data_IF_857526392639
#
_entry.id   IF_857526392639
#
_cell.length_a   1.000
_cell.length_b   1.000
_cell.length_c   1.000
_cell.angle_alpha   90.00
_cell.angle_beta   90.00
_cell.angle_gamma   90.00
#
_symmetry.space_group_name_H-M   'P 1'
#
loop_
_entity.id
_entity.type
_entity.pdbx_description
1 polymer ?
#
# COMPACT_ATOMS: atom_id res chain seq x y z
N UNK A 1 11.28 0.12 25.27
CA UNK A 1 10.95 1.47 25.20
C UNK A 1 10.93 2.58 24.66
N UNK A 2 10.45 3.34 23.87
CA UNK A 2 10.33 3.50 22.68
C UNK A 2 10.76 5.72 22.89
N UNK A 3 11.79 6.13 22.02
CA UNK A 3 12.30 7.40 22.42
C UNK A 3 12.05 8.10 20.67
N UNK A 4 10.94 8.59 21.11
CA UNK A 4 10.49 9.64 19.63
C UNK A 4 11.37 10.96 19.74
N UNK A 5 12.18 10.97 18.66
CA UNK A 5 13.04 12.27 18.56
C UNK A 5 12.08 13.10 17.30
N UNK A 6 12.35 14.47 18.13
CA UNK A 6 11.25 15.41 16.58
C UNK A 6 12.32 16.58 16.55
N UNK A 7 11.88 17.37 15.68
CA UNK A 7 12.71 18.56 14.87
C UNK A 7 12.30 19.37 16.76
N UNK A 8 13.45 20.51 16.95
CA UNK A 8 13.24 21.18 17.93
C UNK A 8 12.68 22.80 17.45
N UNK A 9 11.66 23.05 18.17
CA UNK A 9 11.56 24.47 18.17
C UNK A 9 12.18 25.27 19.36
N UNK A 10 12.19 24.91 20.96
CA UNK A 10 12.99 25.58 21.19
C UNK A 10 14.26 25.03 22.71
N UNK A 11 14.46 23.41 22.66
CA UNK A 11 15.23 23.46 23.38
C UNK A 11 15.19 21.56 24.38
N UNK A 12 13.91 21.08 24.52
CA UNK A 12 13.84 19.81 24.65
C UNK A 12 12.48 19.18 24.25
N UNK A 13 12.30 18.08 23.24
CA UNK A 13 11.13 17.19 23.28
C UNK A 13 11.93 16.01 23.34
N UNK A 14 11.81 15.44 24.94
CA UNK A 14 12.11 13.88 25.35
C UNK A 14 10.75 13.49 25.62
N UNK A 15 9.93 13.53 24.77
CA UNK A 15 8.42 12.40 25.13
C UNK A 15 8.91 10.75 25.31
N UNK A 16 9.72 10.51 26.85
CA UNK A 16 10.06 9.32 27.04
C UNK A 16 8.25 8.81 27.32
N UNK A 17 7.97 8.05 26.59
CA UNK A 17 6.35 7.06 26.63
C UNK A 17 6.87 5.89 27.07
N UNK A 18 6.78 6.05 28.71
CA UNK A 18 7.16 5.13 29.84
C UNK A 18 5.93 3.99 29.19
N UNK A 19 6.89 2.80 29.06
CA UNK A 19 6.07 1.62 28.94
C UNK A 19 4.70 1.38 27.99
N UNK A 20 5.17 1.45 26.36
CA UNK A 20 4.28 0.56 25.63
C UNK A 20 3.91 -0.72 25.86
N UNK A 21 2.98 -1.25 25.17
CA UNK A 21 3.06 -2.37 25.27
C UNK A 21 4.00 -3.29 24.25
N UNK A 22 4.37 -4.37 24.50
CA UNK A 22 5.66 -5.12 24.21
C UNK A 22 5.64 -5.23 22.53
N UNK A 23 5.84 -4.26 21.89
CA UNK A 23 6.20 -3.62 20.05
C UNK A 23 7.04 -5.13 19.80
N UNK A 24 6.52 -6.05 19.87
CA UNK A 24 6.98 -7.02 18.88
C UNK A 24 6.90 -6.75 17.55
N UNK A 25 7.79 -6.23 17.01
CA UNK A 25 8.09 -6.69 15.03
C UNK A 25 7.18 -5.20 14.71
N UNK A 26 7.06 -4.11 15.21
CA UNK A 26 6.11 -2.80 14.70
C UNK A 26 6.94 -1.68 14.97
N UNK A 27 7.64 -0.95 14.43
CA UNK A 27 8.65 0.50 14.25
C UNK A 27 6.75 1.43 14.03
N UNK A 28 6.82 2.28 14.82
CA UNK A 28 5.54 3.46 14.89
C UNK A 28 6.41 4.06 13.93
N UNK A 29 5.39 5.24 13.40
CA UNK A 29 6.13 6.45 12.87
C UNK A 29 5.19 7.33 13.11
N UNK A 30 6.36 8.69 13.84
CA UNK A 30 5.78 9.40 14.23
C UNK A 30 5.14 10.64 13.02
N UNK A 31 4.45 11.23 13.22
CA UNK A 31 3.61 12.63 12.12
C UNK A 31 3.44 13.82 13.14
N UNK A 32 4.48 14.75 12.61
CA UNK A 32 3.99 16.05 13.32
C UNK A 32 3.41 17.22 12.48
N UNK A 33 2.50 17.97 13.14
CA UNK A 33 1.16 18.67 12.99
C UNK A 33 1.18 19.09 13.70
N UNK A 34 1.60 20.92 12.95
CA UNK A 34 1.12 22.26 13.89
C UNK A 34 -0.04 23.18 13.37
N UNK A 35 -0.87 22.58 14.50
CA UNK A 35 -1.66 23.71 14.12
C UNK A 35 -2.15 24.99 14.62
N UNK A 36 -0.87 25.43 15.15
CA UNK A 36 -0.30 26.91 16.05
C UNK A 36 -0.72 27.12 17.23
N UNK A 37 -1.59 25.34 17.91
CA UNK A 37 -1.85 25.76 19.41
C UNK A 37 -0.97 24.77 19.88
N UNK A 38 -0.18 23.64 19.13
CA UNK A 38 0.59 22.96 19.69
C UNK A 38 1.38 21.94 18.87
N UNK A 39 2.04 21.25 19.22
CA UNK A 39 2.60 19.66 18.03
C UNK A 39 1.58 18.48 18.72
N UNK A 40 0.69 18.09 17.22
CA UNK A 40 -0.18 16.82 17.53
C UNK A 40 1.25 15.84 16.57
N UNK A 41 1.19 14.80 17.56
CA UNK A 41 2.35 13.40 16.81
C UNK A 41 1.13 12.86 16.70
N UNK A 42 1.18 11.87 15.40
CA UNK A 42 0.39 11.29 15.38
C UNK A 42 0.85 10.05 15.31
N UNK A 43 0.85 8.70 15.59
CA UNK A 43 1.22 7.43 15.81
C UNK A 43 0.66 6.38 14.71
N UNK A 44 1.40 6.04 14.12
CA UNK A 44 0.90 4.36 13.04
C UNK A 44 1.47 3.46 13.40
N UNK A 45 0.84 2.15 13.59
CA UNK A 45 0.71 1.17 13.90
C UNK A 45 0.40 0.05 13.43
N UNK A 46 0.71 -1.28 13.55
CA UNK A 46 0.38 -2.50 12.67
C UNK A 46 0.29 -3.09 13.97
N UNK A 47 -0.79 -3.63 14.45
CA UNK A 47 -0.51 -3.51 15.99
C UNK A 47 -0.40 -4.99 16.41
N UNK A 48 -0.79 -6.42 15.55
CA UNK A 48 -0.19 -7.48 15.43
C UNK A 48 -0.18 -7.97 14.15
N UNK A 49 1.00 -8.98 13.56
CA UNK A 49 1.27 -8.82 12.37
C UNK A 49 -0.25 -9.89 11.73
N UNK A 50 -0.86 -10.38 12.48
CA UNK A 50 -2.10 -11.31 12.29
C UNK A 50 -3.28 -10.35 12.20
N UNK A 51 -3.54 -9.22 12.64
CA UNK A 51 -4.82 -8.33 12.96
C UNK A 51 -4.91 -7.50 11.01
N UNK A 52 -4.07 -7.12 10.32
CA UNK A 52 -4.13 -6.89 9.55
C UNK A 52 -4.58 -5.36 9.35
N UNK A 53 -4.42 -4.92 10.03
CA UNK A 53 -5.35 -3.13 10.33
C UNK A 53 -3.85 -2.42 10.95
N UNK A 54 -4.46 -1.05 10.73
CA UNK A 54 -3.64 0.09 10.66
C UNK A 54 -4.24 1.24 11.55
N UNK A 55 -3.30 0.97 12.91
CA UNK A 55 -3.89 1.97 13.74
C UNK A 55 -3.22 3.08 14.05
N UNK A 56 -3.93 4.20 14.21
CA UNK A 56 -3.55 5.40 14.56
C UNK A 56 -3.62 6.04 15.76
N UNK A 57 -3.37 6.41 16.67
CA UNK A 57 -3.28 7.33 18.27
C UNK A 57 -2.42 8.77 18.00
N UNK A 58 -3.15 9.52 18.88
CA UNK A 58 -3.18 11.01 19.13
C UNK A 58 -1.88 10.53 20.70
N UNK A 59 -0.69 11.14 20.24
CA UNK A 59 0.13 11.60 21.19
C UNK A 59 0.03 13.03 21.76
N UNK A 60 -0.93 12.74 23.21
CA UNK A 60 -1.06 14.57 23.61
C UNK A 60 0.31 14.72 24.09
N UNK A 61 0.76 16.17 23.91
CA UNK A 61 1.49 17.06 24.33
C UNK A 61 2.11 17.07 25.99
N UNK A 62 0.28 17.07 26.93
CA UNK A 62 0.93 17.07 28.34
C UNK A 62 0.30 15.73 29.29
N UNK A 63 0.31 14.73 28.28
CA UNK A 63 0.18 13.28 28.69
C UNK A 63 0.84 12.26 28.36
N UNK A 64 1.46 11.18 29.15
CA UNK A 64 2.30 10.54 28.78
C UNK A 64 1.53 9.32 27.87
N UNK A 65 -0.12 9.27 27.74
CA UNK A 65 -0.78 8.00 27.29
C UNK A 65 -0.89 8.51 26.19
N UNK A 66 -1.31 7.49 25.17
CA UNK A 66 -1.21 7.18 23.65
C UNK A 66 -3.02 7.29 23.40
N UNK A 67 -3.94 8.08 23.03
CA UNK A 67 -5.33 8.07 22.80
C UNK A 67 -5.48 7.32 21.43
N UNK A 68 -5.87 6.22 21.06
CA UNK A 68 -6.20 5.85 19.87
C UNK A 68 -7.66 6.63 19.42
N UNK A 69 -7.10 6.73 17.75
CA UNK A 69 -8.38 7.18 17.18
C UNK A 69 -9.01 6.56 16.43
N UNK A 70 -8.85 5.94 15.45
CA UNK A 70 -9.19 5.51 14.65
C UNK A 70 -8.21 3.98 13.86
N UNK A 71 -8.92 2.81 13.34
CA UNK A 71 -8.00 1.69 13.21
C UNK A 71 -8.60 1.34 11.27
N UNK A 72 -7.42 0.83 10.25
CA UNK A 72 -8.09 0.93 9.11
C UNK A 72 -7.52 -0.79 8.77
N UNK A 73 -8.46 -1.09 8.15
CA UNK A 73 -7.99 -2.24 7.32
C UNK A 73 -6.88 -2.88 6.27
N UNK A 74 -5.88 -3.03 6.22
CA UNK A 74 -4.58 -3.17 5.83
C UNK A 74 -4.89 -3.94 3.87
N UNK A 75 -6.05 -4.54 4.13
CA UNK A 75 -6.39 -5.68 3.35
C UNK A 75 -8.18 -5.84 2.64
N UNK A 76 -8.49 -5.69 1.32
CA UNK A 76 -9.96 -5.84 0.88
C UNK A 76 -10.27 -6.55 1.87
N UNK A 77 -11.95 -6.32 2.07
CA UNK A 77 -13.06 -6.28 3.16
C UNK A 77 -13.10 -7.86 2.65
N UNK A 78 -13.14 -8.14 0.92
CA UNK A 78 -13.56 -9.70 1.07
C UNK A 78 -12.82 -10.50 1.13
N UNK A 79 -10.98 -10.38 1.94
CA UNK A 79 -10.35 -11.42 2.27
C UNK A 79 -10.23 -11.64 3.82
N UNK A 80 -9.68 -13.01 4.27
CA UNK A 80 -9.36 -13.24 5.73
C UNK A 80 -8.36 -12.78 5.92
N UNK A 81 -8.25 -12.03 7.22
CA UNK A 81 -7.16 -11.78 7.84
C UNK A 81 -5.48 -12.78 8.60
N UNK A 82 -6.71 -14.04 8.63
CA UNK A 82 -5.47 -14.96 8.59
C UNK A 82 -4.44 -15.68 7.83
N UNK A 83 -4.76 -15.44 6.79
CA UNK A 83 -3.98 -15.43 5.78
C UNK A 83 -2.89 -14.42 5.25
N UNK A 84 -2.63 -13.10 5.85
CA UNK A 84 -1.90 -12.31 5.52
C UNK A 84 -1.17 -11.79 6.92
N UNK A 85 0.47 -11.43 6.81
CA UNK A 85 0.86 -10.51 7.38
C UNK A 85 1.31 -9.06 6.97
N UNK A 86 0.56 -7.95 7.55
CA UNK A 86 1.61 -6.80 7.72
C UNK A 86 2.67 -6.80 7.56
N UNK A 87 3.62 -5.65 7.08
CA UNK A 87 4.83 -5.95 6.74
C UNK A 87 5.65 -4.42 6.78
N UNK A 88 5.42 -3.90 5.80
CA UNK A 88 6.05 -1.92 5.88
C UNK A 88 4.60 -1.33 6.17
N UNK A 89 5.36 -0.41 6.50
CA UNK A 89 4.79 1.09 6.78
C UNK A 89 5.49 2.61 6.32
N UNK A 90 5.32 3.08 5.44
CA UNK A 90 5.97 4.25 4.88
C UNK A 90 4.84 5.02 4.72
N UNK A 91 5.38 6.35 4.79
CA UNK A 91 4.54 8.03 4.74
C UNK A 91 5.62 8.87 3.19
N UNK A 92 4.37 9.21 2.57
CA UNK A 92 4.73 9.68 1.35
C UNK A 92 5.82 10.87 2.28
N UNK A 93 7.32 11.17 1.27
CA UNK A 93 7.77 12.33 1.84
C UNK A 93 6.72 13.82 1.45
N UNK A 94 7.36 14.40 2.61
CA UNK A 94 6.46 15.92 2.56
C UNK A 94 7.23 16.88 1.19
N UNK A 95 6.69 17.30 0.58
CA UNK A 95 6.97 18.54 -0.39
C UNK A 95 6.61 19.79 -0.46
N UNK A 96 7.24 20.88 -1.29
CA UNK A 96 6.75 22.18 -0.78
C UNK A 96 5.26 22.61 -1.11
N UNK A 97 4.29 21.95 -1.78
CA UNK A 97 2.89 21.96 -1.59
C UNK A 97 2.46 21.21 -0.39
N UNK A 98 2.88 20.71 -0.31
CA UNK A 98 2.44 19.64 1.41
C UNK A 98 3.58 19.07 2.15
N UNK A 99 3.73 20.30 3.21
CA UNK A 99 4.42 19.98 4.01
C UNK A 99 5.02 18.99 5.09
N UNK A 100 3.36 18.44 5.16
CA UNK A 100 3.00 17.26 6.03
C UNK A 100 2.73 16.09 5.11
N UNK A 101 2.91 14.88 4.99
CA UNK A 101 2.74 13.35 4.54
C UNK A 101 0.71 13.66 4.23
N UNK A 102 1.01 13.29 3.33
CA UNK A 102 -0.66 13.51 2.87
C UNK A 102 -1.30 11.59 2.30
N UNK A 103 -0.28 10.74 2.39
CA UNK A 103 -0.17 9.25 2.33
C UNK A 103 0.24 8.38 3.13
N UNK A 104 -0.48 7.18 3.86
CA UNK A 104 0.31 6.38 3.90
C UNK A 104 0.33 5.17 3.47
N UNK A 105 1.66 4.21 2.60
CA UNK A 105 1.84 3.26 2.15
C UNK A 105 2.49 2.27 3.27
N UNK A 106 1.59 1.37 2.88
CA UNK A 106 1.65 -0.55 3.30
C UNK A 106 1.46 -1.29 2.59
N UNK A 107 2.39 -2.58 3.50
CA UNK A 107 2.46 -3.43 2.64
C UNK A 107 1.91 -5.24 3.55
N UNK A 108 1.80 -5.73 3.28
CA UNK A 108 1.11 -6.95 3.16
C UNK A 108 1.75 -8.11 2.19
N UNK A 109 2.15 -9.27 3.38
CA UNK A 109 2.92 -10.25 2.35
C UNK A 109 1.30 -11.58 3.14
N UNK A 110 1.75 -12.87 1.57
CA UNK A 110 1.11 -13.62 1.98
C UNK A 110 1.68 -14.54 3.54
N UNK A 111 0.97 -15.25 4.46
CA UNK A 111 1.26 -16.44 5.31
C UNK A 111 1.62 -17.47 4.53
N UNK A 112 1.99 -17.84 3.41
CA UNK A 112 2.34 -19.05 2.48
C UNK A 112 2.85 -18.70 1.22
N UNK A 113 3.63 -19.39 0.98
CA UNK A 113 4.21 -18.99 -0.35
C UNK A 113 3.44 -18.60 -1.44
N UNK A 114 1.80 -19.29 -1.85
CA UNK A 114 1.25 -19.69 -2.65
C UNK A 114 -0.21 -18.14 -2.94
N UNK A 115 0.25 -17.18 -1.55
CA UNK A 115 -0.65 -16.47 -0.91
C UNK A 115 -0.12 -14.93 -1.37
N UNK A 116 -0.49 -14.33 -2.20
CA UNK A 116 -0.20 -13.05 -3.03
C UNK A 116 -0.04 -11.97 -1.73
N UNK A 117 0.78 -10.90 -1.81
CA UNK A 117 0.46 -9.61 -0.48
C UNK A 117 0.12 -8.63 -1.55
N UNK A 118 -0.34 -7.81 -0.52
CA UNK A 118 -0.91 -6.44 -0.93
C UNK A 118 -0.20 -5.15 -0.60
N UNK A 119 0.08 -4.13 -1.77
CA UNK A 119 0.16 -3.09 -1.47
C UNK A 119 -1.37 -1.50 -0.99
N UNK A 120 -1.11 -1.30 -0.09
CA UNK A 120 -2.74 -0.48 0.64
C UNK A 120 -1.94 1.18 1.06
N UNK A 121 -2.12 2.18 0.24
CA UNK A 121 -2.23 3.37 -0.05
C UNK A 121 -3.18 4.35 0.90
N UNK A 122 -3.14 4.69 2.15
CA UNK A 122 -3.98 5.59 2.26
C UNK A 122 -4.09 7.27 2.23
N UNK A 123 -5.16 7.86 2.20
CA UNK A 123 -4.97 9.23 2.41
C UNK A 123 -5.41 10.00 3.88
N UNK A 124 -4.74 10.79 3.46
CA UNK A 124 -4.50 11.53 4.90
C UNK A 124 -4.67 13.00 5.05
N UNK A 125 -5.72 13.40 5.61
CA UNK A 125 -6.21 15.02 5.94
C UNK A 125 -4.95 15.76 6.35
N UNK A 126 -5.44 16.77 6.20
CA UNK A 126 -4.33 18.03 6.87
C UNK A 126 -4.29 17.75 8.58
N UNK A 127 -4.49 17.77 8.84
CA UNK A 127 -4.83 16.80 10.70
C UNK A 127 -3.86 15.32 11.17
N UNK A 128 -3.47 14.95 9.80
CA UNK A 128 -2.74 13.29 9.74
C UNK A 128 -4.14 12.25 9.77
N UNK A 129 -5.39 12.98 10.11
CA UNK A 129 -6.34 11.37 10.47
C UNK A 129 -6.76 11.23 9.03
N UNK A 130 -7.55 9.82 8.36
CA UNK A 130 -7.61 9.51 6.91
C UNK A 130 -9.00 10.21 6.64
N UNK A 131 -9.30 10.54 5.28
CA UNK A 131 -9.87 11.12 4.63
C UNK A 131 -11.32 10.36 4.41
N UNK A 132 -11.75 10.32 5.67
CA UNK A 132 -13.45 9.83 5.00
C UNK A 132 -14.25 10.57 3.96
N UNK A 133 -14.20 10.15 2.47
CA UNK A 133 -14.97 10.32 1.76
C UNK A 133 -16.38 10.01 1.94
N UNK A 134 -17.33 11.11 1.90
CA UNK A 134 -18.21 10.83 2.23
C UNK A 134 -19.03 10.65 0.69
N UNK A 135 -19.11 9.33 -0.45
CA UNK A 135 -19.62 9.16 -1.49
C UNK A 135 -21.24 9.39 -1.37
N UNK A 136 -21.46 10.46 -2.14
CA UNK A 136 -22.69 10.85 -1.19
C UNK A 136 -23.95 10.30 -1.84
N UNK A 137 -24.68 9.43 -1.14
CA UNK A 137 -26.21 10.05 -0.78
C UNK A 137 -26.00 11.25 -0.42
N UNK A 138 -25.80 12.13 -1.58
CA UNK A 138 -26.61 13.51 -1.18
C UNK A 138 -28.12 13.43 -0.53
N UNK A 139 -28.35 12.79 0.46
CA UNK A 139 -30.03 13.25 1.31
C UNK A 139 -29.54 14.73 1.42
N UNK A 140 -30.40 14.95 0.81
CA UNK A 140 -31.12 16.27 0.82
C UNK A 140 -31.32 16.66 1.71
N UNK A 141 -30.85 16.99 2.95
CA UNK A 141 -30.95 17.71 4.34
C UNK A 141 -31.59 19.10 3.94
N UNK A 142 -32.68 19.14 3.51
CA UNK A 142 -33.67 20.69 3.21
C UNK A 142 -33.54 20.63 4.74
N UNK A 143 -33.40 21.80 4.71
CA UNK A 143 -33.69 22.76 6.06
C UNK A 143 -35.31 22.84 6.46
N UNK A 144 -35.53 21.42 7.06
CA UNK A 144 -37.47 21.34 7.54
C UNK A 144 -37.39 21.39 8.60
N UNK A 145 -37.50 22.25 9.38
CA UNK A 145 -37.99 23.07 10.80
C UNK A 145 -39.20 22.21 10.77
N UNK A 146 -39.64 21.46 11.89
CA UNK A 146 -40.92 21.56 12.60
C UNK A 146 -41.19 20.59 13.08
N UNK A 147 -41.34 20.49 14.54
CA UNK A 147 -41.37 19.83 15.24
C UNK A 147 -43.14 19.49 15.29
N UNK A 148 -42.95 18.43 15.53
CA UNK A 148 -44.03 17.93 17.15
C UNK A 148 -44.72 16.62 17.54
N UNK A 149 -44.34 15.88 18.12
CA UNK A 149 -44.61 14.41 18.59
C UNK A 149 -45.83 13.69 18.08
N UNK A 150 -45.19 12.38 18.38
CA UNK A 150 -46.54 12.06 18.64
C UNK A 150 -45.86 10.32 18.93
N UNK A 151 -46.59 9.63 20.65
CA UNK A 151 -46.05 8.78 20.84
C UNK A 151 -46.69 7.34 20.18
N UNK A 152 -45.73 6.67 19.66
CA UNK A 152 -45.80 5.19 19.27
C UNK A 152 -45.13 4.09 19.74
N UNK A 153 -46.02 2.67 20.57
CA UNK A 153 -45.95 1.87 21.03
C UNK A 153 -45.03 0.98 20.55
N UNK A 154 -43.64 -0.01 21.38
CA UNK A 154 -42.37 -0.45 21.32
C UNK A 154 -43.52 -1.49 20.44
N UNK A 155 -42.69 -1.80 19.28
CA UNK A 155 -42.85 -2.99 18.32
C UNK A 155 -41.65 -3.65 18.34
N UNK A 156 -41.66 -5.05 18.96
CA UNK A 156 -40.33 -5.91 18.48
C UNK A 156 -40.34 -6.04 17.70
N UNK A 157 -39.47 -5.68 16.27
CA UNK A 157 -39.10 -6.47 15.06
C UNK A 157 -37.69 -7.17 14.89
N UNK A 158 -37.36 -7.59 14.42
CA UNK A 158 -36.44 -9.07 14.30
C UNK A 158 -35.25 -7.82 13.75
N UNK A 159 -34.08 -8.02 14.17
CA UNK A 159 -32.82 -7.05 14.01
C UNK A 159 -32.13 -8.51 13.39
N UNK A 160 -32.42 -7.80 11.64
CA UNK A 160 -32.10 -8.60 10.77
C UNK A 160 -30.44 -7.98 10.49
N UNK A 161 -29.35 -8.39 11.13
CA UNK A 161 -27.78 -8.40 10.61
C UNK A 161 -27.95 -7.58 9.50
N UNK A 162 -28.38 -6.08 9.29
CA UNK A 162 -27.80 -5.76 7.87
C UNK A 162 -26.00 -5.51 8.40
N UNK A 163 -25.69 -6.25 7.97
CA UNK A 163 -23.72 -6.26 7.37
C UNK A 163 -23.97 -4.92 6.59
N UNK A 164 -23.71 -3.87 7.10
CA UNK A 164 -23.00 -2.44 6.72
C UNK A 164 -21.86 -2.56 6.35
N UNK A 165 -21.90 -2.68 5.01
CA UNK A 165 -20.82 -2.97 3.92
C UNK A 165 -19.90 -1.56 4.41
N UNK A 166 -19.12 -1.37 5.11
CA UNK A 166 -17.77 -0.46 5.78
C UNK A 166 -17.48 0.04 4.08
N UNK A 167 -18.00 1.01 3.44
CA UNK A 167 -17.17 1.72 2.75
C UNK A 167 -16.26 2.23 3.17
N UNK A 168 -15.09 1.42 2.38
CA UNK A 168 -14.08 1.80 2.40
C UNK A 168 -13.01 2.93 2.14
N UNK A 169 -13.48 4.47 2.30
CA UNK A 169 -13.01 5.16 1.55
C UNK A 169 -11.67 5.80 1.74
N UNK A 170 -11.18 6.06 0.94
CA UNK A 170 -9.80 7.08 1.05
C UNK A 170 -8.58 5.70 0.52
N UNK A 171 -8.77 4.76 0.55
CA UNK A 171 -7.27 3.29 0.50
C UNK A 171 -7.76 3.20 -1.09
N UNK A 172 -6.67 2.96 -1.54
CA UNK A 172 -6.50 2.22 -2.79
C UNK A 172 -4.92 1.17 -2.96
N UNK A 173 -5.58 0.18 -3.30
CA UNK A 173 -4.78 -1.10 -3.17
C UNK A 173 -4.24 -2.19 -4.52
N UNK A 174 -3.32 -2.58 -4.18
CA UNK A 174 -2.76 -3.08 -5.15
C UNK A 174 -2.46 -4.49 -4.55
N UNK A 175 -2.84 -5.51 -5.42
CA UNK A 175 -2.49 -7.25 -5.19
C UNK A 175 -0.89 -7.23 -5.64
N UNK A 176 0.08 -7.19 -5.04
CA UNK A 176 1.64 -7.75 -5.02
C UNK A 176 1.29 -9.67 -6.09
N UNK A 177 2.27 -9.30 -6.83
CA UNK A 177 3.31 -10.98 -7.26
C UNK A 177 3.17 -11.84 -5.77
N UNK A 178 3.13 -13.20 -5.65
CA UNK A 178 3.52 -13.59 -4.32
C UNK A 178 4.31 -13.61 -4.14
N UNK A 179 5.16 -13.48 -2.74
CA UNK A 179 6.55 -13.48 -2.30
C UNK A 179 7.04 -14.66 -1.03
N UNK A 180 6.25 -15.53 -1.70
CA UNK A 180 6.95 -16.83 -0.96
C UNK A 180 6.82 -16.72 0.55
N UNK A 181 6.02 -15.92 1.04
CA UNK A 181 5.88 -15.46 2.30
C UNK A 181 6.87 -14.53 3.15
N UNK A 182 7.32 -14.40 2.14
CA UNK A 182 8.88 -13.32 2.99
C UNK A 182 8.11 -11.47 2.50
N UNK A 183 8.89 -10.41 3.15
CA UNK A 183 8.55 -9.25 3.37
C UNK A 183 8.78 -8.63 2.15
N UNK A 184 7.87 -7.98 1.83
CA UNK A 184 7.59 -7.05 0.72
C UNK A 184 8.84 -5.35 1.30
N UNK A 185 9.95 -5.28 0.57
CA UNK A 185 10.41 -4.04 1.02
C UNK A 185 9.72 -2.73 -0.20
N UNK A 186 9.69 -1.84 -0.07
CA UNK A 186 9.18 -0.66 -1.26
C UNK A 186 9.72 0.66 -0.69
N UNK A 187 10.42 1.30 -1.47
CA UNK A 187 10.32 2.62 -1.82
C UNK A 187 9.70 3.75 -2.44
N UNK A 188 9.55 4.63 -2.22
CA UNK A 188 9.00 5.57 -2.69
C UNK A 188 9.99 6.90 -3.19
N UNK A 189 9.59 7.21 -4.60
CA UNK A 189 10.29 8.25 -5.26
C UNK A 189 9.19 9.23 -5.81
N UNK A 190 8.98 10.35 -5.34
CA UNK A 190 7.98 11.41 -5.98
C UNK A 190 8.65 11.38 -7.44
N UNK A 191 7.51 11.82 -8.47
CA UNK A 191 7.70 12.20 -9.67
C UNK A 191 8.08 13.13 -9.95
N UNK A 192 7.75 14.35 -8.94
CA UNK A 192 8.59 15.65 -9.28
C UNK A 192 9.84 15.77 -8.74
N UNK A 193 10.02 14.76 -8.89
CA UNK A 193 11.95 15.04 -8.57
C UNK A 193 12.68 14.33 -9.44
N UNK A 194 11.93 13.21 -10.06
CA UNK A 194 12.80 12.53 -11.03
C UNK A 194 12.78 13.02 -12.88
N UNK A 195 11.84 14.76 -12.64
CA UNK A 195 12.18 15.56 -13.81
C UNK A 195 11.56 14.69 -14.84
N UNK A 196 10.84 14.02 -14.74
CA UNK A 196 9.97 13.46 -15.78
C UNK A 196 8.44 14.33 -15.55
N UNK A 197 9.10 15.55 -16.01
CA UNK A 197 7.94 16.74 -16.59
C UNK A 197 7.95 16.04 -17.87
N UNK A 198 6.54 15.53 -18.45
CA UNK A 198 6.11 15.41 -19.65
C UNK A 198 6.59 16.08 -20.94
N UNK A 199 7.86 15.80 -21.27
CA UNK A 199 8.36 17.22 -22.31
C UNK A 199 7.58 16.98 -23.67
N UNK A 200 6.18 16.70 -23.46
CA UNK A 200 5.60 16.16 -25.13
C UNK A 200 4.12 16.51 -25.03
N UNK A 201 3.73 17.35 -24.24
CA UNK A 201 2.21 17.90 -24.57
C UNK A 201 2.34 19.42 -24.33
N UNK A 202 2.88 20.04 -25.26
CA UNK A 202 3.17 21.35 -25.69
C UNK A 202 1.45 21.87 -26.18
N UNK A 203 0.36 21.18 -25.87
CA UNK A 203 -1.21 21.41 -26.50
C UNK A 203 -1.70 21.61 -25.53
N UNK A 204 -2.15 22.90 -25.73
CA UNK A 204 -3.54 23.75 -25.58
C UNK A 204 -3.23 24.09 -23.86
N UNK A 205 -2.39 25.12 -23.57
CA UNK A 205 -3.26 26.76 -22.36
C UNK A 205 -4.29 26.61 -22.41
N UNK A 206 -4.42 25.72 -21.65
CA UNK A 206 -6.05 25.39 -20.50
C UNK A 206 -5.47 25.53 -18.65
N UNK A 207 -5.27 27.56 -19.16
CA UNK A 207 -5.40 28.07 -17.20
C UNK A 207 -6.62 27.57 -16.41
N UNK A 208 -6.39 26.70 -15.88
CA UNK A 208 -7.63 26.47 -14.43
C UNK A 208 -7.78 24.56 -14.01
N UNK A 209 -6.46 23.59 -14.60
CA UNK A 209 -6.70 22.42 -14.28
C UNK A 209 -5.82 22.46 -13.17
N UNK A 210 -6.81 23.01 -11.47
CA UNK A 210 -6.34 22.20 -10.87
C UNK A 210 -6.56 21.16 -10.50
N UNK A 211 -5.77 20.06 -10.04
CA UNK A 211 -5.48 18.76 -9.98
C UNK A 211 -3.97 18.28 -11.02
N UNK A 212 -3.45 18.66 -11.53
CA UNK A 212 -1.97 17.76 -11.84
C UNK A 212 -1.40 17.25 -10.99
N UNK A 213 -1.80 15.92 -11.28
CA UNK A 213 -0.70 14.76 -10.48
C UNK A 213 -0.36 14.81 -9.08
N UNK A 214 -1.19 15.76 -8.32
CA UNK A 214 -0.28 15.84 -6.84
C UNK A 214 -0.18 14.66 -6.22
N UNK A 215 0.64 14.52 -5.49
CA UNK A 215 1.10 13.37 -5.10
C UNK A 215 1.56 11.92 -5.91
N UNK A 216 1.65 12.00 -7.02
CA UNK A 216 2.31 10.99 -8.12
C UNK A 216 3.30 10.60 -7.36
N UNK A 217 3.85 9.50 -7.41
CA UNK A 217 5.34 8.60 -6.47
C UNK A 217 5.35 7.20 -8.02
N UNK A 218 6.42 6.95 -7.94
CA UNK A 218 7.42 5.53 -8.30
C UNK A 218 7.44 5.36 -7.19
N UNK A 219 6.98 3.77 -6.97
CA UNK A 219 7.39 2.49 -6.30
C UNK A 219 7.97 1.29 -6.57
N UNK A 220 9.27 0.91 -5.97
CA UNK A 220 10.11 0.30 -6.36
C UNK A 220 10.06 -0.58 -5.09
N UNK A 221 9.27 -1.83 -5.65
CA UNK A 221 8.68 -2.95 -4.76
C UNK A 221 10.16 -4.16 -4.55
N UNK A 222 10.73 -4.20 -4.19
CA UNK A 222 11.86 -5.60 -3.66
C UNK A 222 10.92 -6.94 -2.94
N UNK A 223 11.68 -7.86 -4.07
CA UNK A 223 10.94 -9.11 -3.08
C UNK A 223 12.23 -9.91 -2.98
N UNK A 224 12.99 -10.20 -1.56
CA UNK A 224 13.86 -11.10 -1.68
C UNK A 224 13.59 -13.21 -1.91
N UNK A 225 12.51 -13.35 -2.33
CA UNK A 225 11.80 -14.62 -2.43
C UNK A 225 12.18 -14.97 -3.36
N UNK A 226 12.92 -16.02 -3.41
CA UNK A 226 12.85 -17.23 -4.44
C UNK A 226 11.86 -17.68 -5.28
N UNK A 227 10.53 -17.22 -4.73
CA UNK A 227 9.34 -17.58 -5.44
C UNK A 227 8.90 -16.36 -6.26
N UNK A 228 9.50 -14.63 -6.57
CA UNK A 228 9.40 -13.85 -6.87
C UNK A 228 9.39 -13.72 -8.17
N UNK A 229 10.42 -14.90 -8.85
CA UNK A 229 11.60 -14.72 -10.38
C UNK A 229 10.16 -15.57 -11.23
N UNK A 230 8.96 -15.98 -10.66
CA UNK A 230 8.04 -17.44 -11.45
C UNK A 230 7.10 -16.08 -12.06
N UNK A 231 6.69 -15.06 -11.95
CA UNK A 231 6.11 -14.24 -12.80
C UNK A 231 4.38 -14.25 -12.17
N UNK A 232 3.38 -13.63 -12.69
CA UNK A 232 2.02 -14.02 -12.76
C UNK A 232 1.73 -14.70 -13.14
N UNK A 233 0.94 -16.33 -12.92
CA UNK A 233 0.59 -17.48 -13.62
C UNK A 233 1.50 -18.42 -14.23
N UNK A 234 2.40 -18.62 -13.65
CA UNK A 234 3.34 -19.54 -13.69
C UNK A 234 2.91 -20.57 -12.35
N UNK A 235 1.92 -21.47 -12.79
CA UNK A 235 1.63 -21.79 -11.31
C UNK A 235 2.74 -23.10 -11.63
N UNK A 236 2.94 -23.24 -10.69
CA UNK A 236 4.18 -23.99 -10.39
C UNK A 236 3.27 -25.55 -10.48
N UNK A 237 3.11 -26.24 -11.25
CA UNK A 237 2.42 -28.05 -11.03
C UNK A 237 4.04 -28.61 -10.26
N UNK A 238 3.42 -28.47 -9.31
CA UNK A 238 4.56 -29.40 -8.38
C UNK A 238 3.90 -31.02 -8.80
N UNK A 239 3.80 -31.58 -9.67
CA UNK A 239 3.85 -33.11 -10.25
C UNK A 239 5.29 -33.38 -9.66
N UNK A 240 5.40 -34.20 -8.65
CA UNK A 240 6.31 -35.39 -8.27
C UNK A 240 7.72 -35.46 -8.54
N UNK A 241 8.58 -34.14 -8.56
CA UNK A 241 9.52 -34.22 -8.51
C UNK A 241 10.26 -34.97 -7.64
N UNK A 242 10.22 -35.88 -7.22
CA UNK A 242 10.77 -36.74 -6.13
C UNK A 242 11.95 -37.10 -5.69
N UNK A 243 13.11 -36.75 -6.74
CA UNK A 243 13.88 -37.52 -6.65
C UNK A 243 15.44 -36.69 -7.26
N UNK A 244 15.18 -35.69 -7.41
CA UNK A 244 16.66 -34.45 -7.53
C UNK A 244 17.02 -33.70 -6.42
N UNK A 245 17.40 -34.59 -5.53
CA UNK A 245 18.41 -33.56 -4.00
C UNK A 245 19.37 -32.69 -4.02
N UNK A 246 20.01 -32.38 -5.45
CA UNK A 246 21.13 -32.26 -5.67
C UNK A 246 20.92 -30.65 -6.51
N UNK A 247 19.85 -30.11 -7.06
CA UNK A 247 19.65 -29.03 -7.96
C UNK A 247 18.51 -28.25 -6.72
N UNK A 248 19.24 -27.27 -5.94
CA UNK A 248 18.34 -26.37 -5.12
C UNK A 248 18.12 -24.87 -6.44
N UNK A 249 17.07 -24.83 -7.17
CA UNK A 249 16.42 -24.52 -7.58
C UNK A 249 16.64 -22.92 -7.07
N UNK A 250 17.56 -22.28 -7.63
CA UNK A 250 18.11 -21.26 -6.86
C UNK A 250 16.73 -19.92 -7.31
N UNK A 251 15.48 -19.97 -6.73
CA UNK A 251 14.93 -18.87 -7.13
C UNK A 251 15.44 -17.48 -6.82
N UNK A 252 14.96 -16.93 -7.86
CA UNK A 252 15.47 -15.34 -7.91
C UNK A 252 14.66 -14.13 -7.06
N UNK A 253 15.17 -13.21 -6.48
CA UNK A 253 14.48 -12.29 -6.16
C UNK A 253 13.84 -11.65 -7.31
N UNK A 254 12.63 -11.06 -7.00
CA UNK A 254 11.73 -9.78 -8.27
C UNK A 254 12.24 -8.26 -7.75
N UNK A 255 12.30 -7.57 -8.56
CA UNK A 255 11.72 -6.22 -8.62
C UNK A 255 10.73 -5.84 -9.86
N UNK A 256 9.57 -4.88 -9.05
CA UNK A 256 8.77 -4.42 -9.99
C UNK A 256 8.80 -2.41 -9.38
N UNK A 257 8.81 -2.18 -10.90
CA UNK A 257 8.24 -0.59 -10.43
C UNK A 257 6.84 -0.33 -10.68
N UNK A 258 6.16 0.00 -9.66
CA UNK A 258 5.01 0.43 -10.09
C UNK A 258 4.74 1.90 -10.39
N UNK A 259 3.76 2.50 -10.90
CA UNK A 259 3.00 3.70 -11.01
C UNK A 259 1.74 4.31 -10.08
N UNK A 260 2.26 5.15 -9.26
CA UNK A 260 0.34 5.96 -8.68
C UNK A 260 0.33 7.10 -9.45
N UNK A 261 -0.31 7.42 -10.04
CA UNK A 261 -0.59 8.63 -10.54
C UNK A 261 -1.62 9.58 -9.89
N UNK A 262 -1.37 9.22 -8.32
CA UNK A 262 -2.41 10.20 -7.59
C UNK A 262 -3.95 9.41 -7.57
N UNK A 263 -5.07 10.27 -6.70
CA UNK A 263 -6.36 9.94 -6.41
C UNK A 263 -6.92 9.69 -7.44
N UNK A 264 -7.67 8.39 -7.91
CA UNK A 264 -8.78 8.57 -8.91
C UNK A 264 -8.13 8.46 -10.34
N UNK A 265 -6.68 8.31 -10.50
CA UNK A 265 -5.96 8.42 -11.57
C UNK A 265 -5.95 6.85 -12.09
N UNK A 266 -6.90 5.61 -11.33
CA UNK A 266 -6.92 4.89 -12.28
C UNK A 266 -5.58 3.67 -11.09
N UNK A 267 -5.19 4.06 -9.96
CA UNK A 267 -5.11 3.17 -8.80
C UNK A 267 -3.08 3.23 -9.02
N UNK A 268 -2.67 2.46 -8.60
CA UNK A 268 -1.20 1.84 -8.51
C UNK A 268 -1.92 0.89 -9.64
N UNK A 269 -0.27 0.60 -10.65
CA UNK A 269 -0.46 -0.06 -11.71
C UNK A 269 1.06 -0.64 -11.67
N UNK A 270 1.53 -2.07 -11.89
CA UNK A 270 3.39 -2.12 -12.75
C UNK A 270 3.18 -1.49 -13.71
N UNK A 271 4.78 -1.00 -14.14
CA UNK A 271 4.98 -0.67 -15.33
C UNK A 271 5.93 -1.37 -15.79
N UNK A 272 6.83 -1.76 -15.21
CA UNK A 272 8.35 -2.97 -15.44
C UNK A 272 8.16 -3.40 -13.81
N UNK A 273 8.45 -4.81 -14.58
CA UNK A 273 9.34 -6.03 -13.73
C UNK A 273 10.09 -7.24 -14.00
N UNK A 274 11.29 -7.27 -13.56
CA UNK A 274 11.86 -8.02 -13.22
C UNK A 274 12.48 -9.11 -12.61
N UNK A 275 12.55 -10.63 -12.99
CA UNK A 275 12.30 -10.85 -14.44
C UNK A 275 11.02 -10.70 -14.77
N UNK A 276 10.98 -10.74 -16.46
CA UNK A 276 9.97 -9.77 -17.50
C UNK A 276 9.35 -11.46 -16.91
N UNK A 277 7.33 -10.84 -16.68
CA UNK A 277 6.63 -12.19 -16.61
C UNK A 277 6.93 -12.03 -17.89
N UNK A 278 6.51 -13.86 -18.03
CA UNK A 278 6.75 -14.65 -19.16
C UNK A 278 5.20 -13.84 -19.88
N UNK A 279 5.04 -13.38 -20.74
CA UNK A 279 3.56 -13.28 -21.87
C UNK A 279 3.57 -14.22 -22.09
N UNK A 280 1.69 -14.83 -20.91
CA UNK A 280 1.03 -15.87 -21.14
C UNK A 280 0.32 -15.51 -22.82
N UNK A 281 1.50 -16.42 -23.89
CA UNK A 281 1.42 -16.14 -25.20
C UNK A 281 -0.18 -17.30 -25.23
N UNK A 282 -0.50 -16.02 -25.82
CA UNK A 282 -2.89 -16.00 -25.63
C UNK A 282 -2.48 -17.33 -26.61
N UNK A 283 -2.86 -18.82 -26.31
CA UNK A 283 -2.98 -20.13 -27.03
C UNK A 283 -4.53 -19.79 -27.57
N UNK A 284 -4.22 -18.64 -28.95
CA UNK A 284 -5.42 -19.20 -29.90
C UNK A 284 -5.49 -20.58 -30.26
N UNK A 285 -6.11 -21.07 -29.59
CA UNK A 285 -6.59 -22.88 -29.99
C UNK A 285 -7.40 -22.41 -30.81
N UNK A 286 -6.75 -22.17 -32.13
CA UNK A 286 -8.08 -23.12 -33.52
C UNK A 286 -7.07 -23.16 -34.72
N UNK A 287 -7.00 -24.31 -35.41
CA UNK A 287 -6.11 -24.39 -36.88
C UNK A 287 -5.06 -24.36 -36.99
N UNK A 288 -4.30 -24.59 -37.77
CA UNK A 288 -4.12 -26.15 -38.22
C UNK A 288 -3.02 -26.28 -38.80
N UNK A 289 -2.43 -27.66 -39.22
CA UNK A 289 -1.34 -28.56 -39.82
C UNK A 289 -0.77 -27.33 -40.74
N UNK A 290 0.46 -26.78 -40.34
CA UNK A 290 1.45 -25.76 -40.94
C UNK A 290 2.60 -26.25 -40.93
N UNK A 291 3.54 -27.37 -41.19
CA UNK A 291 5.00 -27.10 -40.56
C UNK A 291 5.55 -25.67 -41.49
N UNK A 292 5.99 -24.86 -40.21
CA UNK A 292 6.89 -24.12 -40.49
C UNK A 292 8.09 -23.96 -39.43
N UNK A 293 9.72 -24.51 -39.59
CA UNK A 293 10.45 -23.95 -39.21
C UNK A 293 10.85 -22.67 -38.96
N UNK A 294 10.67 -22.54 -37.70
CA UNK A 294 10.93 -21.15 -37.01
C UNK A 294 12.53 -21.26 -36.21
N UNK A 295 13.40 -21.17 -37.15
CA UNK A 295 14.63 -20.92 -36.52
C UNK A 295 15.09 -20.11 -35.05
N UNK A 296 14.80 -20.20 -34.13
CA UNK A 296 15.74 -19.94 -33.24
C UNK A 296 16.58 -18.85 -33.32
N UNK A 297 15.65 -17.98 -32.63
CA UNK A 297 16.38 -16.95 -31.69
C UNK A 297 16.17 -16.94 -30.53
N UNK A 298 16.66 -17.74 -29.81
CA UNK A 298 17.38 -18.01 -28.32
C UNK A 298 18.48 -16.73 -28.48
N UNK A 299 18.15 -15.77 -27.74
CA UNK A 299 19.03 -15.06 -27.21
C UNK A 299 18.96 -16.01 -25.97
N UNK A 300 20.18 -16.07 -25.56
CA UNK A 300 20.53 -16.23 -24.48
C UNK A 300 20.94 -15.12 -23.80
N UNK A 301 20.13 -14.49 -23.30
CA UNK A 301 19.91 -13.20 -22.78
C UNK A 301 20.46 -13.54 -21.13
N UNK A 302 21.89 -13.24 -21.31
CA UNK A 302 22.54 -14.13 -20.96
C UNK A 302 22.02 -14.21 -18.65
N UNK A 303 23.10 -15.25 -18.66
CA UNK A 303 22.10 -15.30 -16.69
C UNK A 303 22.40 -14.09 -16.03
N UNK A 304 21.93 -12.93 -16.13
CA UNK A 304 22.41 -11.69 -14.87
C UNK A 304 21.47 -12.31 -14.30
N UNK A 305 21.61 -12.33 -12.89
CA UNK A 305 21.60 -13.09 -11.88
C UNK A 305 21.49 -11.85 -10.80
N UNK A 306 20.42 -11.17 -10.45
CA UNK A 306 20.52 -10.46 -9.36
C UNK A 306 20.65 -11.80 -8.29
N UNK A 307 22.34 -11.67 -7.58
CA UNK A 307 22.53 -12.04 -6.39
C UNK A 307 23.06 -11.04 -5.31
N UNK A 308 22.23 -11.21 -4.33
CA UNK A 308 22.38 -9.89 -3.56
C UNK A 308 21.38 -9.50 -2.66
N UNK A 309 20.71 -9.07 -1.42
CA UNK A 309 19.88 -8.01 -0.91
C UNK A 309 20.29 -6.55 -0.98
N UNK A 310 19.76 -5.87 -1.37
CA UNK A 310 19.99 -4.09 -1.29
C UNK A 310 20.81 -4.10 -3.07
N UNK A 311 20.25 -3.84 -3.80
CA UNK A 311 21.38 -3.61 -4.86
C UNK A 311 20.10 -1.66 -5.51
N UNK A 312 21.26 -0.59 -5.07
CA UNK A 312 20.47 0.33 -5.49
C UNK A 312 19.99 0.15 -7.22
N UNK A 313 18.62 1.00 -7.74
CA UNK A 313 18.29 0.71 -8.73
C UNK A 313 18.66 2.01 -8.88
N UNK A 314 19.15 2.46 -9.86
CA UNK A 314 19.54 3.82 -10.55
C UNK A 314 18.71 3.85 -11.45
N UNK A 315 17.26 5.06 -11.25
CA UNK A 315 16.24 5.08 -12.67
C UNK A 315 17.34 6.55 -13.29
N UNK A 316 17.50 6.32 -14.28
CA UNK A 316 18.30 7.41 -15.10
C UNK A 316 17.02 7.58 -15.95
#
# INVERSE_FOLDING_TARGET
MLYLFGPKVDGVLLASIPSLPSFNHSIPVPVFHGDGSGIIMTLYRVPNLKSNNLDTYLISPTSPHLTHLSTRSLLPPSLSSSKYRGDTLLLSPSTPSHPIPHTIWTTTRGGKEDVRGWVSVFELGEDGDFVVKNTGIRTSTGTGSALKGDRVEKKEEDEEDEEEEEEEYGVERYETPTSGGKAHAIDLYPKELVGVNRTGDEGSGGEGGEGKGEGAVWILLTDDSDHASLGPGTETESSDSERNKGGRGQGRGGVRVLEWDGWGKGGVREVVGWPKAKAKTKGDSDSDSGDQELEGEEEEEGKERMMGGSHAVWLD
#
